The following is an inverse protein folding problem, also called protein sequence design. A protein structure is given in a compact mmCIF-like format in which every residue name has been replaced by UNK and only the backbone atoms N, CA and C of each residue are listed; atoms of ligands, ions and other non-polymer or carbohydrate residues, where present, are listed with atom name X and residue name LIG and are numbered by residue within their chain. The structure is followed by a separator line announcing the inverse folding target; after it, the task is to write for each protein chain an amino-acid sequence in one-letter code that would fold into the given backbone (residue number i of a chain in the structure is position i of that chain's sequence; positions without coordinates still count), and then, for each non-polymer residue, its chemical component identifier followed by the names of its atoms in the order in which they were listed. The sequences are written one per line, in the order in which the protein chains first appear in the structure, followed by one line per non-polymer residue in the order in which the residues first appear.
data_IF_090140420668
#
_entry.id   IF_090140420668
#
_cell.length_a   1.000
_cell.length_b   1.000
_cell.length_c   1.000
_cell.angle_alpha   90.00
_cell.angle_beta   90.00
_cell.angle_gamma   90.00
#
_symmetry.space_group_name_H-M   'P 1'
#
loop_
_entity.id
_entity.type
_entity.pdbx_description
1 polymer ?
#
# COMPACT_ATOMS: atom_id res chain seq x y z
N UNK A 1 -2.46 -4.82 -6.63
CA UNK A 1 -3.65 -4.61 -5.95
C UNK A 1 -4.34 -5.23 -5.29
N UNK A 2 -5.23 -4.39 -4.30
CA UNK A 2 -6.34 -5.27 -3.16
C UNK A 2 -7.25 -4.54 -3.60
N UNK A 3 -8.15 -5.30 -3.54
CA UNK A 3 -9.74 -4.37 -4.10
C UNK A 3 -9.24 -3.28 -4.95
N UNK A 4 -10.03 -1.95 -4.44
CA UNK A 4 -10.04 -0.72 -5.88
C UNK A 4 -8.29 -0.23 -5.24
N UNK A 5 -7.34 -0.55 -4.81
CA UNK A 5 -6.35 0.22 -4.34
C UNK A 5 -5.26 -0.66 -5.47
N UNK A 6 -4.61 0.18 -6.10
CA UNK A 6 -2.94 -0.50 -7.18
C UNK A 6 -2.28 0.21 -6.66
N UNK A 7 -0.85 -0.42 -6.96
CA UNK A 7 0.37 0.29 -7.43
C UNK A 7 0.53 1.62 -8.97
N UNK A 8 1.29 2.17 -8.91
CA UNK A 8 0.67 3.28 -10.17
C UNK A 8 1.46 2.56 -11.28
N UNK A 9 1.71 1.97 -12.31
CA UNK A 9 2.54 1.82 -13.33
C UNK A 9 3.45 2.77 -13.67
N UNK A 10 3.05 3.77 -13.48
CA UNK A 10 3.75 4.92 -13.73
C UNK A 10 5.11 5.27 -12.69
N UNK A 11 4.74 4.87 -11.60
CA UNK A 11 5.34 5.33 -10.67
C UNK A 11 5.47 4.42 -9.28
N UNK A 12 6.05 3.45 -8.88
CA UNK A 12 5.79 2.11 -7.84
C UNK A 12 5.62 2.74 -6.46
N UNK A 13 5.78 3.79 -5.88
CA UNK A 13 5.72 4.43 -4.95
C UNK A 13 4.17 5.12 -4.66
N UNK A 14 3.69 5.40 -5.75
CA UNK A 14 1.94 5.86 -5.54
C UNK A 14 1.58 4.74 -5.76
N UNK A 15 0.15 4.63 -4.69
CA UNK A 15 -1.12 4.26 -4.79
C UNK A 15 -1.86 4.24 -5.41
N UNK A 16 -2.94 4.01 -6.23
CA UNK A 16 -3.70 4.92 -7.14
C UNK A 16 -5.07 4.20 -6.53
N UNK A 17 -6.57 5.12 -6.51
CA UNK A 17 -7.13 4.84 -6.45
C UNK A 17 -8.09 4.71 -7.78
N UNK A 18 -8.50 3.32 -8.53
CA UNK A 18 -8.64 3.18 -9.58
C UNK A 18 -10.73 3.43 -9.83
N UNK A 19 -11.04 4.15 -8.68
CA UNK A 19 -12.24 4.40 -8.49
C UNK A 19 -12.76 3.53 -7.24
N UNK A 20 -13.31 4.26 -6.08
CA UNK A 20 -14.00 3.27 -4.67
C UNK A 20 -12.62 2.25 -3.84
N UNK A 21 -11.30 2.78 -4.25
CA UNK A 21 -10.40 2.06 -2.86
C UNK A 21 -10.54 2.59 -1.58
N UNK A 22 -11.29 2.42 -0.44
CA UNK A 22 -11.24 2.08 0.83
C UNK A 22 -9.70 2.37 1.44
N UNK A 23 -9.86 3.09 2.80
CA UNK A 23 -8.63 2.86 3.36
C UNK A 23 -8.04 1.63 4.17
N UNK A 24 -8.93 0.80 4.12
CA UNK A 24 -8.93 -0.67 4.33
C UNK A 24 -7.60 -1.21 3.11
N UNK A 25 -8.51 -0.96 1.57
CA UNK A 25 -7.51 -1.66 0.69
C UNK A 25 -6.28 -0.99 0.46
N UNK A 26 -5.71 0.05 0.76
CA UNK A 26 -4.97 0.84 0.53
C UNK A 26 -3.72 0.52 1.47
N UNK A 27 -4.58 0.43 2.76
CA UNK A 27 -3.71 -0.52 3.84
C UNK A 27 -2.84 -1.46 3.96
N UNK A 28 -4.41 -2.74 3.26
CA UNK A 28 -3.83 -4.00 2.92
C UNK A 28 -3.18 -3.86 1.92
N UNK A 29 -2.82 -2.99 0.80
CA UNK A 29 -1.92 -3.33 -0.29
C UNK A 29 -0.62 -3.03 0.14
N UNK A 30 -0.48 -1.37 1.21
CA UNK A 30 0.92 -1.47 2.08
C UNK A 30 1.60 -2.15 2.51
N UNK A 31 0.82 -3.21 3.47
CA UNK A 31 1.57 -4.22 4.35
C UNK A 31 1.68 -4.95 3.56
N UNK A 32 1.05 -5.47 1.96
CA UNK A 32 1.26 -6.98 1.49
C UNK A 32 2.91 -6.20 -0.03
N UNK A 33 2.89 -5.16 0.05
CA UNK A 33 4.16 -4.29 -0.64
C UNK A 33 5.27 -4.67 0.29
N UNK A 34 5.43 -4.19 2.10
CA UNK A 34 5.97 -4.20 2.49
C UNK A 34 6.64 -5.68 3.10
N UNK A 35 5.93 -6.43 3.12
CA UNK A 35 6.41 -8.18 2.98
C UNK A 35 7.11 -8.38 1.89
N UNK A 36 6.09 -8.35 0.66
CA UNK A 36 7.36 -8.73 -0.23
C UNK A 36 8.65 -8.17 -0.41
N UNK A 37 8.82 -6.71 0.26
CA UNK A 37 10.28 -5.79 -0.73
C UNK A 37 10.62 -6.40 1.27
N UNK A 38 10.55 -6.56 2.09
CA UNK A 38 11.35 -7.68 3.36
C UNK A 38 11.32 -9.22 2.80
N UNK A 39 10.80 -9.33 2.21
CA UNK A 39 11.21 -11.51 1.58
C UNK A 39 12.09 -11.38 0.05
N UNK A 40 12.16 -9.88 -0.70
CA UNK A 40 12.78 -10.18 -1.84
C UNK A 40 14.46 -9.96 -1.89
N UNK A 41 14.55 -8.36 -0.85
CA UNK A 41 15.25 -7.28 -1.21
C UNK A 41 15.93 -7.12 0.78
N UNK A 42 15.30 -7.90 1.75
CA UNK A 42 15.68 -7.90 3.04
C UNK A 42 15.59 -6.61 3.53
N UNK A 43 14.67 -5.86 3.17
CA UNK A 43 14.66 -4.06 3.46
C UNK A 43 13.43 -3.57 4.33
N UNK A 44 13.00 -3.67 4.97
CA UNK A 44 12.05 -3.26 5.81
C UNK A 44 11.30 -1.20 5.42
N UNK A 45 10.63 -1.17 4.54
CA UNK A 45 10.32 -0.29 4.46
C UNK A 45 9.17 0.30 5.19
N UNK A 46 9.84 1.90 5.43
CA UNK A 46 8.91 2.75 6.34
C UNK A 46 7.32 3.59 5.30
N UNK A 47 6.74 3.79 6.04
CA UNK A 47 5.52 4.47 5.24
C UNK A 47 5.87 6.43 5.40
N UNK A 48 5.85 6.87 4.14
CA UNK A 48 6.26 8.38 4.92
C UNK A 48 4.94 8.83 5.03
N UNK A 49 3.60 7.99 4.27
CA UNK A 49 2.15 8.75 4.69
C UNK A 49 1.82 8.63 6.09
N UNK A 50 0.89 10.12 6.48
CA UNK A 50 0.50 9.40 8.31
C UNK A 50 -0.75 8.50 8.11
N UNK A 51 -1.20 7.66 8.80
CA UNK A 51 -2.27 7.00 8.75
C UNK A 51 -3.19 7.52 9.90
N UNK A 52 -4.38 8.09 9.82
CA UNK A 52 -5.04 8.84 10.63
C UNK A 52 -6.30 7.90 10.78
N UNK A 53 -6.97 7.86 12.28
CA UNK A 53 -8.14 7.18 12.60
C UNK A 53 -7.37 5.89 13.48
N UNK A 54 -8.84 5.07 13.85
CA UNK A 54 -8.35 3.86 14.41
C UNK A 54 -9.09 2.76 13.29
N UNK A 55 -8.16 1.64 14.06
CA UNK A 55 -8.76 0.28 13.40
C UNK A 55 -10.10 -0.03 13.50
N UNK A 56 -11.07 -0.15 12.69
CA UNK A 56 -12.43 -0.71 12.97
C UNK A 56 -12.54 -2.11 12.65
#
# INVERSE_FOLDING_TARGET
RVGQAMVSEMHANFIVNLGGATAADVIALMDLIRTRVRAHAGIDLEPEVRIIGENK
#
